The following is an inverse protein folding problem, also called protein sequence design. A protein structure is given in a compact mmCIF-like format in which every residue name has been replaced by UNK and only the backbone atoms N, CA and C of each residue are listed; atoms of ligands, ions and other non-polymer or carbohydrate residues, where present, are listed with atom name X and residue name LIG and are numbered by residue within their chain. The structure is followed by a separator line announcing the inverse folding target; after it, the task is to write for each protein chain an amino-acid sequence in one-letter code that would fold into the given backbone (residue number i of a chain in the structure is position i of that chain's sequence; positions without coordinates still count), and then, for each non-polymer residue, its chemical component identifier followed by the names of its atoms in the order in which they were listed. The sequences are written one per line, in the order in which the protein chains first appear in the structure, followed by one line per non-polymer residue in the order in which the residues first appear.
data_IF_210790810922
#
_entry.id   IF_210790810922
#
_cell.length_a   1.000
_cell.length_b   1.000
_cell.length_c   1.000
_cell.angle_alpha   90.00
_cell.angle_beta   90.00
_cell.angle_gamma   90.00
#
_symmetry.space_group_name_H-M   'P 1'
#
loop_
_entity.id
_entity.type
_entity.pdbx_description
1 polymer ?
#
# COMPACT_ATOMS: atom_id res chain seq x y z
N UNK A 1 -19.17 6.41 -7.46
CA UNK A 1 -18.53 5.20 -7.26
C UNK A 1 -17.14 5.20 -8.25
N UNK A 2 -16.15 5.15 -7.45
CA UNK A 2 -14.49 5.62 -7.66
C UNK A 2 -14.53 3.70 -9.32
N UNK A 3 -14.03 4.64 -10.31
CA UNK A 3 -13.59 3.80 -11.29
C UNK A 3 -12.08 2.92 -11.07
N UNK A 4 -11.58 1.88 -11.90
CA UNK A 4 -10.48 1.31 -11.36
C UNK A 4 -9.21 2.37 -11.77
N UNK A 5 -9.45 3.22 -12.50
CA UNK A 5 -8.30 4.33 -12.96
C UNK A 5 -8.14 5.14 -11.73
N UNK A 6 -9.17 5.43 -11.07
CA UNK A 6 -9.20 5.95 -9.94
C UNK A 6 -8.45 5.67 -8.55
N UNK A 7 -8.88 3.98 -8.91
CA UNK A 7 -8.23 3.58 -7.36
C UNK A 7 -6.72 3.14 -7.89
N UNK A 8 -6.03 2.80 -8.95
CA UNK A 8 -4.72 3.15 -9.29
C UNK A 8 -4.36 4.46 -8.76
N UNK A 9 -4.50 5.86 -9.70
CA UNK A 9 -4.06 6.93 -9.24
C UNK A 9 -4.29 6.95 -7.06
N UNK A 10 -5.22 6.57 -6.80
CA UNK A 10 -5.09 6.41 -5.69
C UNK A 10 -3.79 5.39 -4.75
N UNK A 11 -3.70 4.05 -5.61
CA UNK A 11 -2.92 3.81 -4.67
C UNK A 11 -1.32 4.88 -4.81
N UNK A 12 -1.00 5.28 -6.13
CA UNK A 12 0.01 6.19 -6.06
C UNK A 12 0.12 7.33 -5.31
N UNK A 13 -1.00 7.99 -5.14
CA UNK A 13 -1.21 8.74 -4.17
C UNK A 13 -0.66 8.08 -3.04
N UNK A 14 -1.05 7.29 -2.04
CA UNK A 14 -1.15 6.91 -0.56
C UNK A 14 0.04 6.20 -0.78
N UNK A 15 1.40 5.77 -1.39
CA UNK A 15 1.92 5.25 -1.25
C UNK A 15 3.37 6.70 -1.48
N UNK A 16 2.91 7.74 -2.26
CA UNK A 16 3.51 8.91 -1.92
C UNK A 16 3.42 10.13 -0.53
N UNK A 17 2.19 9.57 -0.11
CA UNK A 17 2.21 10.48 1.24
C UNK A 17 2.75 8.86 2.54
N UNK A 18 2.65 8.14 2.35
CA UNK A 18 3.65 7.17 3.32
C UNK A 18 5.10 7.50 3.07
N UNK A 19 6.12 7.73 1.46
CA UNK A 19 7.26 7.97 1.65
C UNK A 19 7.72 9.53 2.09
N UNK A 20 6.84 9.83 2.28
CA UNK A 20 7.11 11.29 3.19
C UNK A 20 7.78 11.61 4.46
N UNK A 21 7.37 10.09 4.94
CA UNK A 21 7.70 9.90 6.71
C UNK A 21 8.85 8.67 6.23
N UNK A 22 8.86 7.84 5.78
CA UNK A 22 9.61 6.83 5.35
C UNK A 22 11.50 7.24 5.32
N UNK A 23 11.37 8.65 4.12
CA UNK A 23 12.73 9.66 4.77
C UNK A 23 13.11 9.81 5.91
N UNK A 24 12.78 9.46 6.55
CA UNK A 24 13.14 10.02 8.00
C UNK A 24 14.00 8.77 8.68
N UNK A 25 13.27 7.83 8.11
CA UNK A 25 14.31 6.27 8.58
C UNK A 25 13.57 5.61 9.46
N UNK A 26 14.44 4.14 9.71
CA UNK A 26 13.46 3.06 9.95
C UNK A 26 13.78 3.36 11.84
N UNK A 27 14.52 3.99 12.60
CA UNK A 27 14.56 4.71 13.38
C UNK A 27 13.67 5.48 14.27
N UNK A 28 13.61 6.76 13.32
CA UNK A 28 11.99 7.92 13.50
C UNK A 28 10.63 6.67 13.46
N UNK A 29 10.61 5.92 12.47
CA UNK A 29 9.68 4.72 12.31
C UNK A 29 9.20 4.30 13.70
N UNK A 30 10.24 3.48 14.44
CA UNK A 30 10.29 2.85 15.73
C UNK A 30 10.06 3.94 16.89
N UNK A 31 10.65 4.97 16.89
CA UNK A 31 10.65 5.81 18.12
C UNK A 31 9.08 6.34 17.93
N UNK A 32 8.32 6.45 17.20
CA UNK A 32 7.27 8.27 16.85
C UNK A 32 5.57 7.04 16.43
N UNK A 33 4.81 6.93 17.32
CA UNK A 33 4.12 6.30 17.11
C UNK A 33 2.62 7.01 16.08
N UNK A 34 2.81 8.05 15.68
CA UNK A 34 2.16 8.74 14.74
C UNK A 34 2.84 8.55 13.31
N UNK A 35 4.19 8.42 13.10
CA UNK A 35 4.28 7.77 11.92
C UNK A 35 4.38 6.38 11.72
N UNK A 36 4.08 5.72 12.55
CA UNK A 36 3.67 4.30 12.40
C UNK A 36 2.37 4.08 12.08
N UNK A 37 1.25 4.93 13.15
CA UNK A 37 -0.33 5.07 12.36
C UNK A 37 -0.07 5.48 11.31
N UNK A 38 0.52 6.72 10.86
CA UNK A 38 0.18 7.05 9.66
C UNK A 38 0.57 5.93 8.36
N UNK A 39 1.60 5.55 8.82
CA UNK A 39 2.09 4.54 7.46
C UNK A 39 1.28 3.41 7.76
N UNK A 40 0.86 2.48 8.33
CA UNK A 40 0.07 1.54 8.52
C UNK A 40 -1.65 2.16 7.96
N UNK A 41 -2.03 3.36 8.51
CA UNK A 41 -3.38 3.67 7.91
C UNK A 41 -3.48 3.73 6.22
N UNK A 42 -2.10 4.80 5.64
CA UNK A 42 -2.02 4.31 3.98
C UNK A 42 -2.06 3.24 3.63
N UNK A 43 -1.38 2.14 4.17
CA UNK A 43 -1.09 0.78 3.80
C UNK A 43 -2.65 0.03 3.66
N UNK A 44 -3.51 0.37 4.67
CA UNK A 44 -4.59 -0.22 4.28
C UNK A 44 -5.54 0.46 3.39
N UNK A 45 -5.43 1.95 2.98
CA UNK A 45 -5.87 2.33 2.03
C UNK A 45 -5.50 2.25 0.56
N UNK A 46 -4.44 1.57 0.63
CA UNK A 46 -3.78 0.65 -0.53
C UNK A 46 -4.33 -0.45 -1.08
N UNK A 47 -4.48 -1.03 0.08
CA UNK A 47 -5.29 -2.65 0.11
C UNK A 47 -6.75 -2.33 0.19
N UNK A 48 -7.28 -1.34 0.45
CA UNK A 48 -8.90 -0.92 -0.07
C UNK A 48 -8.76 -0.87 -0.84
N UNK A 49 -8.01 -0.25 -1.89
CA UNK A 49 -7.90 0.05 -3.39
C UNK A 49 -7.58 -1.40 -4.26
N UNK A 50 -6.63 -1.30 -3.87
CA UNK A 50 -6.64 -2.93 -4.69
C UNK A 50 -7.91 -3.61 -4.29
N UNK A 51 -8.09 -4.22 -3.59
CA UNK A 51 -9.43 -5.27 -2.59
C UNK A 51 -10.48 -4.94 -4.04
N UNK A 52 -10.69 -3.33 -4.03
CA UNK A 52 -12.18 -2.64 -4.98
C UNK A 52 -11.90 -2.66 -6.29
N UNK A 53 -10.64 -3.04 -6.72
CA UNK A 53 -10.51 -2.98 -8.16
C UNK A 53 -11.24 -4.30 -8.87
N UNK A 54 -11.43 -3.81 -10.16
CA UNK A 54 -12.30 -5.12 -10.43
C UNK A 54 -11.68 -6.41 -11.06
N UNK A 55 -12.08 -7.40 -10.87
CA UNK A 55 -11.29 -8.50 -11.04
C UNK A 55 -11.08 -9.00 -13.00
N UNK A 56 -11.64 -7.76 -13.93
CA UNK A 56 -11.26 -7.24 -15.43
C UNK A 56 -9.99 -6.68 -15.29
N UNK A 57 -9.62 -5.61 -14.40
CA UNK A 57 -8.44 -5.09 -14.47
C UNK A 57 -7.26 -5.45 -13.55
N UNK A 58 -7.54 -6.33 -12.71
CA UNK A 58 -6.81 -7.52 -12.13
C UNK A 58 -6.17 -8.38 -12.72
N UNK A 59 -6.89 -8.93 -13.61
CA UNK A 59 -6.53 -10.17 -15.37
C UNK A 59 -5.58 -9.46 -16.32
N UNK A 60 -6.01 -7.97 -16.22
CA UNK A 60 -5.26 -6.91 -17.14
C UNK A 60 -3.72 -6.93 -16.26
N UNK A 61 -3.88 -6.84 -15.28
CA UNK A 61 -2.32 -6.62 -14.78
C UNK A 61 -1.81 -7.58 -13.61
N UNK A 62 -1.33 -8.90 -13.70
CA UNK A 62 -0.93 -9.86 -13.41
C UNK A 62 -0.07 -10.35 -12.58
N UNK A 63 1.16 -8.98 -12.61
CA UNK A 63 1.94 -9.03 -12.17
C UNK A 63 2.34 -8.50 -10.71
N UNK A 64 0.73 -7.84 -10.73
CA UNK A 64 0.92 -6.89 -9.02
C UNK A 64 0.21 -8.34 -8.11
N UNK A 65 0.60 -8.58 -6.92
CA UNK A 65 0.34 -9.23 -6.26
C UNK A 65 -1.16 -8.15 -5.54
N UNK A 66 -2.56 -8.27 -6.60
CA UNK A 66 -3.63 -7.82 -5.86
C UNK A 66 -4.03 -8.56 -4.39
N UNK A 67 -4.10 -9.61 -4.14
CA UNK A 67 -4.56 -10.61 -3.23
C UNK A 67 -3.88 -10.36 -2.36
N UNK A 68 -2.43 -10.46 -2.26
CA UNK A 68 -1.68 -9.51 -0.74
C UNK A 68 -2.11 -8.52 -0.51
N UNK A 69 -1.80 -7.99 -0.94
CA UNK A 69 -2.26 -6.31 -0.39
C UNK A 69 -3.40 -6.16 0.14
N UNK A 70 -4.65 -6.86 -0.89
CA UNK A 70 -6.15 -6.57 -0.05
C UNK A 70 -5.23 -7.80 1.14
N UNK A 71 -5.20 -8.76 1.36
CA UNK A 71 -4.83 -9.50 2.69
C UNK A 71 -4.25 -8.71 4.16
N UNK A 72 -3.46 -8.00 3.52
CA UNK A 72 -2.66 -7.07 4.16
C UNK A 72 -3.63 -6.58 5.07
N UNK A 73 -4.35 -5.98 4.04
CA UNK A 73 -5.13 -4.65 4.57
C UNK A 73 -6.46 -5.84 5.80
N UNK A 74 -6.78 -6.73 5.06
CA UNK A 74 -7.46 -7.37 6.25
C UNK A 74 -6.95 -7.96 7.79
N UNK A 75 -5.71 -8.02 7.57
CA UNK A 75 -4.57 -8.11 8.86
C UNK A 75 -4.18 -7.08 9.51
N UNK A 76 -4.16 -5.65 9.31
CA UNK A 76 -4.57 -4.52 9.90
C UNK A 76 -6.13 -3.89 10.41
N UNK A 77 -6.87 -4.47 9.58
CA UNK A 77 -8.05 -4.39 10.09
C UNK A 77 -8.77 -5.15 11.51
N UNK A 78 -8.78 -6.50 10.97
CA UNK A 78 -9.27 -7.44 12.27
C UNK A 78 -8.71 -8.15 12.76
N UNK A 79 -7.11 -8.50 12.21
CA UNK A 79 -6.21 -9.06 12.69
C UNK A 79 -5.53 -8.19 13.96
N UNK A 80 -5.64 -7.09 13.73
CA UNK A 80 -4.85 -5.38 14.43
C UNK A 80 -3.65 -5.77 15.48
N UNK A 81 -3.83 -7.09 16.23
CA UNK A 81 -3.35 -6.75 17.33
C UNK A 81 -2.14 -7.84 17.15
N UNK A 82 -1.87 -8.45 15.93
CA UNK A 82 -0.86 -9.49 14.82
C UNK A 82 -0.02 -8.64 14.22
N UNK A 83 -0.45 -6.94 14.27
CA UNK A 83 0.51 -6.35 13.25
C UNK A 83 1.56 -6.06 13.90
N UNK A 84 2.95 -6.74 13.10
CA UNK A 84 4.27 -6.84 13.64
C UNK A 84 4.91 -5.35 12.61
N UNK A 85 5.61 -4.42 13.67
CA UNK A 85 6.04 -3.28 13.18
C UNK A 85 7.83 -3.51 11.98
N UNK A 86 8.05 -4.33 12.53
CA UNK A 86 8.94 -5.12 11.68
C UNK A 86 8.75 -5.59 10.07
N UNK A 87 7.81 -6.39 10.10
CA UNK A 87 6.91 -6.58 8.71
C UNK A 87 6.36 -5.38 8.03
N UNK A 88 5.75 -4.36 8.97
CA UNK A 88 5.39 -2.87 8.44
C UNK A 88 6.64 -1.97 7.68
N UNK A 89 7.74 -2.16 8.64
CA UNK A 89 9.04 -1.44 7.90
C UNK A 89 9.56 -2.13 6.57
N UNK A 90 9.58 -3.43 6.93
CA UNK A 90 10.20 -4.34 5.64
C UNK A 90 9.47 -4.02 4.49
N UNK A 91 7.98 -4.17 4.20
CA UNK A 91 7.05 -3.75 3.36
C UNK A 91 7.21 -2.42 2.82
N UNK A 92 7.37 -1.27 3.39
CA UNK A 92 7.62 0.19 3.06
C UNK A 92 9.11 -0.02 2.51
N UNK A 93 10.01 -0.27 2.99
CA UNK A 93 11.54 0.08 2.57
C UNK A 93 11.55 -1.07 1.21
N UNK A 94 10.94 -2.18 1.41
CA UNK A 94 11.50 -3.22 -0.29
C UNK A 94 10.27 -3.45 -0.86
N UNK A 95 9.04 -3.54 -0.56
CA UNK A 95 8.20 -3.75 -1.37
C UNK A 95 7.07 -2.60 -1.95
N UNK A 96 7.34 -1.27 -1.16
CA UNK A 96 6.25 -0.20 -1.31
C UNK A 96 7.09 0.43 -2.56
N UNK A 97 8.56 0.60 -3.19
CA UNK A 97 9.19 1.28 -4.04
C UNK A 97 8.80 -0.02 -5.06
N UNK A 98 9.22 -1.20 -5.27
CA UNK A 98 8.53 -2.08 -6.10
C UNK A 98 7.05 -1.46 -6.58
N UNK A 99 6.41 -1.82 -6.08
CA UNK A 99 4.79 -1.29 -6.23
C UNK A 99 4.64 -0.03 -7.16
N UNK A 100 5.16 0.66 -6.47
CA UNK A 100 5.52 2.36 -6.85
C UNK A 100 5.27 2.16 -8.38
N UNK A 101 6.48 1.90 -8.95
CA UNK A 101 7.10 1.44 -10.14
C UNK A 101 6.22 0.63 -10.98
N UNK A 102 5.20 -0.52 -10.79
CA UNK A 102 4.52 -0.75 -11.33
C UNK A 102 3.80 -0.17 -11.44
N UNK A 103 2.82 0.42 -10.12
CA UNK A 103 1.47 1.28 -10.48
C UNK A 103 1.96 2.54 -11.34
N UNK A 104 2.99 3.50 -11.69
CA UNK A 104 3.86 3.97 -12.70
C UNK A 104 3.71 3.31 -14.23
N UNK A 105 3.78 2.34 -14.04
CA UNK A 105 3.77 1.38 -15.42
C UNK A 105 2.39 1.29 -15.82
N UNK A 106 1.61 0.96 -15.10
CA UNK A 106 0.23 0.56 -15.32
C UNK A 106 -0.55 2.29 -15.42
N UNK A 107 -0.16 3.40 -15.11
CA UNK A 107 -0.54 4.49 -15.30
C UNK A 107 -0.28 5.26 -16.28
N UNK A 108 0.74 4.80 -17.01
CA UNK A 108 1.17 5.47 -18.63
C UNK A 108 0.41 4.34 -19.83
N UNK A 109 0.19 2.84 -19.38
CA UNK A 109 -0.34 2.13 -19.99
C UNK A 109 -2.41 2.16 -20.41
N UNK A 110 -2.72 3.06 -19.27
CA UNK A 110 -3.95 3.62 -19.24
C UNK A 110 -4.55 5.07 -19.70
#
# INVERSE_FOLDING_TARGET
MRDDTERIKDIQEYIEKIEKYVVRGEKEFYENELIQTWIIHNLQIIGEASRATSERFKAKYPQLDWQDMADFRNLIVHEYFRVDLGVVWEIVENELPKLKQQINNILRDI
#
